data_IF_294522641413
#
_entry.id   IF_294522641413
#
_cell.length_a   1.000
_cell.length_b   1.000
_cell.length_c   1.000
_cell.angle_alpha   90.00
_cell.angle_beta   90.00
_cell.angle_gamma   90.00
#
_symmetry.space_group_name_H-M   'P 1'
#
loop_
_entity.id
_entity.type
_entity.pdbx_description
1 polymer ?
#
# COMPACT_ATOMS: atom_id res chain seq x y z
N UNK A 1 53.79 -0.41 -14.96
CA UNK A 1 52.52 0.39 -14.54
C UNK A 1 52.03 1.67 -13.83
N UNK A 2 53.04 1.68 -12.96
CA UNK A 2 53.61 3.46 -12.39
C UNK A 2 53.54 4.66 -12.96
N UNK A 3 53.64 4.56 -13.83
CA UNK A 3 53.98 6.07 -15.38
C UNK A 3 52.45 6.44 -15.46
N UNK A 4 51.32 5.73 -15.73
CA UNK A 4 50.02 5.48 -16.25
C UNK A 4 49.33 6.57 -15.08
N UNK A 5 49.65 6.37 -14.20
CA UNK A 5 48.71 6.87 -12.65
C UNK A 5 49.19 8.42 -12.34
N UNK A 6 50.47 9.02 -12.67
CA UNK A 6 50.75 10.32 -12.79
C UNK A 6 49.78 11.31 -13.88
N UNK A 7 49.94 10.42 -14.94
CA UNK A 7 49.08 11.62 -16.00
C UNK A 7 47.48 11.52 -15.05
N UNK A 8 47.19 10.63 -14.92
CA UNK A 8 45.26 10.21 -14.77
C UNK A 8 45.24 11.13 -13.41
N UNK A 9 45.96 10.84 -12.47
CA UNK A 9 45.63 11.69 -11.13
C UNK A 9 46.23 13.40 -11.51
N UNK A 10 46.81 14.17 -13.02
CA UNK A 10 47.05 14.93 -13.32
C UNK A 10 45.68 16.19 -14.07
N UNK A 11 45.19 14.53 -14.79
CA UNK A 11 43.94 15.23 -15.33
C UNK A 11 42.81 15.55 -14.24
N UNK A 12 42.78 14.33 -13.36
CA UNK A 12 41.89 14.49 -12.71
C UNK A 12 41.96 15.78 -11.84
N UNK A 13 43.12 16.34 -10.97
CA UNK A 13 43.44 17.49 -11.09
C UNK A 13 42.75 18.68 -11.36
N UNK A 14 43.51 18.83 -12.41
CA UNK A 14 42.88 19.65 -13.65
C UNK A 14 41.77 20.05 -13.66
N UNK A 15 40.97 18.95 -14.01
CA UNK A 15 39.07 18.67 -14.25
C UNK A 15 38.73 19.26 -13.13
N UNK A 16 39.16 18.77 -11.44
CA UNK A 16 38.10 19.18 -10.75
C UNK A 16 38.84 20.54 -9.89
N UNK A 17 39.82 21.32 -10.70
CA UNK A 17 40.18 22.87 -10.68
C UNK A 17 39.59 23.42 -11.34
N UNK A 18 39.21 23.13 -12.56
CA UNK A 18 38.47 23.85 -13.68
C UNK A 18 36.87 23.78 -13.47
N UNK A 19 36.24 22.55 -12.52
CA UNK A 19 35.04 22.06 -12.43
C UNK A 19 34.51 23.53 -11.25
N UNK A 20 35.58 23.64 -9.95
CA UNK A 20 35.73 24.62 -8.98
C UNK A 20 35.59 26.33 -9.50
N UNK A 21 36.96 26.51 -10.44
CA UNK A 21 36.42 27.99 -11.08
C UNK A 21 35.46 28.46 -11.95
N UNK A 22 34.39 27.17 -12.22
CA UNK A 22 33.09 27.48 -12.68
C UNK A 22 31.93 27.44 -12.29
N UNK A 23 31.75 28.86 -11.41
CA UNK A 23 30.80 28.60 -10.50
C UNK A 23 29.45 28.01 -11.29
N UNK A 24 29.18 28.22 -12.57
CA UNK A 24 27.91 27.55 -12.93
C UNK A 24 27.92 26.13 -13.19
N UNK A 25 29.09 25.77 -13.56
CA UNK A 25 29.13 24.38 -13.77
C UNK A 25 28.97 23.46 -12.27
N UNK A 26 29.16 24.50 -11.09
CA UNK A 26 29.43 24.10 -9.61
C UNK A 26 27.85 23.88 -9.41
N UNK A 27 27.09 25.10 -10.30
CA UNK A 27 25.36 25.27 -9.50
C UNK A 27 24.70 23.75 -9.93
N UNK A 28 24.68 23.73 -11.85
CA UNK A 28 24.44 22.82 -12.03
C UNK A 28 24.84 21.34 -11.93
N UNK A 29 26.42 21.09 -11.36
CA UNK A 29 26.90 19.84 -10.47
C UNK A 29 25.96 19.15 -9.51
N UNK A 30 26.03 20.62 -8.55
CA UNK A 30 25.89 20.09 -6.93
C UNK A 30 24.97 20.61 -6.47
N UNK A 31 24.40 21.81 -6.99
CA UNK A 31 23.97 22.63 -6.15
C UNK A 31 22.16 22.50 -6.73
N UNK A 32 22.41 22.32 -8.27
CA UNK A 32 21.02 21.88 -8.49
C UNK A 32 20.17 20.73 -8.31
N UNK A 33 20.98 19.83 -8.37
CA UNK A 33 20.56 18.40 -7.97
C UNK A 33 20.05 17.95 -6.56
N UNK A 34 20.60 19.18 -5.15
CA UNK A 34 20.54 19.00 -4.07
C UNK A 34 19.26 19.76 -3.78
N UNK A 35 18.82 20.80 -4.64
CA UNK A 35 17.63 21.68 -4.61
C UNK A 35 16.70 21.20 -5.30
N UNK A 36 17.06 20.45 -6.10
CA UNK A 36 15.98 19.33 -6.47
C UNK A 36 15.41 17.94 -5.81
N UNK A 37 16.68 17.56 -5.07
CA UNK A 37 16.17 16.32 -3.98
C UNK A 37 15.64 17.28 -2.81
N UNK A 38 16.01 18.56 -2.50
CA UNK A 38 15.22 18.99 -1.32
C UNK A 38 13.28 19.45 -1.67
N UNK A 39 13.43 20.00 -2.86
CA UNK A 39 11.95 19.96 -3.57
C UNK A 39 11.28 18.70 -3.36
N UNK A 40 12.02 17.89 -3.78
CA UNK A 40 10.85 16.63 -4.41
C UNK A 40 10.79 15.91 -3.14
N UNK A 41 12.15 15.51 -2.09
CA UNK A 41 11.81 15.00 -0.81
C UNK A 41 10.95 15.94 0.20
N UNK A 42 10.94 16.99 0.04
CA UNK A 42 9.55 17.83 0.61
C UNK A 42 7.98 17.33 0.80
N UNK A 43 8.51 17.58 -1.23
CA UNK A 43 7.03 17.30 -1.87
C UNK A 43 6.96 16.00 -1.19
N UNK A 44 7.64 14.83 -1.16
CA UNK A 44 6.80 13.83 -1.52
C UNK A 44 7.37 12.96 -0.65
N UNK A 45 8.24 13.38 0.81
CA UNK A 45 9.06 13.02 1.56
C UNK A 45 7.57 12.10 2.92
N UNK A 46 6.44 12.79 2.54
CA UNK A 46 5.39 12.93 3.59
C UNK A 46 4.49 12.17 3.22
N UNK A 47 4.54 11.67 2.01
CA UNK A 47 3.66 10.98 1.33
C UNK A 47 3.33 9.68 1.47
N UNK A 48 3.28 9.24 3.10
CA UNK A 48 2.88 7.72 2.96
C UNK A 48 1.55 7.33 2.41
N UNK A 49 1.95 7.09 1.74
CA UNK A 49 1.02 6.32 0.67
C UNK A 49 -0.31 5.52 1.17
N UNK A 50 -1.33 6.10 1.67
CA UNK A 50 -2.83 5.75 2.92
C UNK A 50 -3.42 5.50 1.93
N UNK A 51 -3.92 4.14 1.14
CA UNK A 51 -5.10 3.79 0.88
C UNK A 51 -6.19 4.01 1.83
N UNK A 52 -6.90 4.66 1.32
CA UNK A 52 -8.57 5.69 1.75
C UNK A 52 -9.17 4.17 1.48
N UNK A 53 -10.17 3.76 2.02
CA UNK A 53 -10.84 2.46 1.81
C UNK A 53 -12.06 2.43 2.62
N UNK A 54 -13.40 1.62 2.09
CA UNK A 54 -14.57 2.44 3.07
C UNK A 54 -14.72 0.00 3.48
N UNK A 55 -15.43 -0.12 4.54
CA UNK A 55 -15.38 -1.22 4.77
C UNK A 55 -17.24 -1.44 4.49
N UNK A 56 -17.25 -2.53 3.90
CA UNK A 56 -19.08 -2.62 3.56
C UNK A 56 -18.98 -4.42 4.45
N UNK A 57 -19.73 -4.51 5.43
CA UNK A 57 -20.25 -5.42 6.28
C UNK A 57 -21.14 -6.26 6.16
N UNK A 58 -21.53 -7.14 5.48
CA UNK A 58 -22.76 -8.12 5.33
C UNK A 58 -23.12 -8.67 6.06
N UNK A 59 -21.66 -9.19 6.92
CA UNK A 59 -21.96 -10.34 7.93
C UNK A 59 -22.74 -10.01 9.32
N UNK A 60 -22.99 -10.67 10.13
CA UNK A 60 -23.58 -10.30 11.43
C UNK A 60 -22.48 -11.06 12.59
N UNK A 61 -21.77 -11.32 12.18
CA UNK A 61 -21.29 -13.05 12.60
C UNK A 61 -20.16 -11.79 13.56
N UNK A 62 -20.04 -11.98 14.92
CA UNK A 62 -19.09 -11.63 16.06
C UNK A 62 -17.66 -11.69 15.37
N UNK A 63 -16.99 -12.72 14.40
CA UNK A 63 -15.59 -12.73 14.09
C UNK A 63 -15.64 -11.50 13.21
N UNK A 64 -16.83 -11.24 12.56
CA UNK A 64 -16.49 -10.33 11.39
C UNK A 64 -16.72 -8.70 11.80
N UNK A 65 -17.61 -8.46 13.02
CA UNK A 65 -17.13 -7.21 14.14
C UNK A 65 -16.17 -6.81 14.36
N UNK A 66 -15.33 -7.92 15.03
CA UNK A 66 -14.12 -7.76 15.55
C UNK A 66 -12.68 -7.86 14.69
N UNK A 67 -12.99 -8.74 13.04
CA UNK A 67 -12.33 -8.04 12.28
C UNK A 67 -12.58 -6.90 11.97
N UNK A 68 -13.17 -6.14 11.57
CA UNK A 68 -13.73 -4.33 11.10
C UNK A 68 -13.39 -3.35 12.19
N UNK A 69 -13.38 -3.94 13.70
CA UNK A 69 -12.83 -3.18 14.60
C UNK A 69 -11.25 -3.33 14.39
N UNK A 70 -10.46 -4.12 14.46
CA UNK A 70 -9.01 -4.94 14.37
C UNK A 70 -8.55 -3.96 12.89
N UNK A 71 -9.12 -3.87 12.35
CA UNK A 71 -8.57 -2.95 10.76
C UNK A 71 -9.32 -1.26 11.67
N UNK A 72 -10.48 -0.88 11.76
CA UNK A 72 -9.82 0.08 12.74
C UNK A 72 -9.22 0.67 13.18
N UNK A 73 -9.21 0.02 14.37
CA UNK A 73 -8.40 0.15 15.35
C UNK A 73 -7.03 0.44 14.80
N UNK A 74 -6.08 -0.20 13.63
CA UNK A 74 -4.70 -0.20 13.38
C UNK A 74 -4.42 0.77 12.88
N UNK A 75 -5.01 2.09 13.28
CA UNK A 75 -4.29 3.68 13.26
C UNK A 75 -3.11 4.51 12.82
N UNK A 76 -2.41 3.71 13.62
CA UNK A 76 -0.73 4.65 13.37
C UNK A 76 0.66 4.24 12.49
N UNK A 77 -0.01 2.77 12.14
CA UNK A 77 1.20 2.19 10.67
C UNK A 77 0.39 1.88 10.14
N UNK A 78 -1.12 2.05 9.65
CA UNK A 78 -1.07 1.16 8.52
C UNK A 78 -1.38 1.89 7.14
N UNK A 79 -1.18 1.36 6.08
CA UNK A 79 -1.24 1.54 4.81
C UNK A 79 -2.76 2.06 4.29
N UNK A 80 -3.36 1.64 5.41
CA UNK A 80 -4.96 1.65 5.04
C UNK A 80 -5.39 2.73 6.45
N UNK A 81 -6.44 3.62 5.52
CA UNK A 81 -7.24 4.86 6.35
C UNK A 81 -8.58 4.09 6.08
N UNK A 82 -9.18 3.41 6.95
CA UNK A 82 -10.60 3.33 7.07
C UNK A 82 -11.72 4.55 7.06
N UNK A 83 -12.51 4.81 6.18
CA UNK A 83 -13.42 5.57 5.73
C UNK A 83 -14.84 5.62 6.57
N UNK A 84 -15.84 6.20 7.40
CA UNK A 84 -16.83 5.81 7.49
C UNK A 84 -17.54 6.07 6.32
N UNK A 85 -18.88 5.36 6.12
CA UNK A 85 -19.95 5.25 4.56
C UNK A 85 -21.12 4.84 5.56
N UNK A 86 -21.91 5.17 4.85
CA UNK A 86 -23.22 4.62 5.47
C UNK A 86 -24.28 3.48 4.90
N UNK A 87 -23.68 3.40 3.56
CA UNK A 87 -23.88 2.11 2.61
C UNK A 87 -22.90 1.81 1.02
N UNK A 88 -23.50 1.08 0.83
CA UNK A 88 -22.05 0.73 -0.80
C UNK A 88 -22.79 1.67 -1.25
N UNK A 89 -23.84 2.26 -1.72
CA UNK A 89 -24.44 3.27 -2.66
C UNK A 89 -23.64 4.57 -2.35
N UNK A 90 -22.92 5.12 -1.26
CA UNK A 90 -22.54 6.23 -0.89
C UNK A 90 -20.66 5.86 -0.93
N UNK A 91 -20.79 4.30 -0.69
CA UNK A 91 -19.06 4.02 -1.23
C UNK A 91 -18.95 3.93 -2.37
N UNK A 92 -19.65 3.97 -3.22
CA UNK A 92 -19.55 3.96 -5.03
C UNK A 92 -19.20 4.96 -5.21
N UNK A 93 -20.12 5.76 -4.74
CA UNK A 93 -20.24 7.37 -5.38
C UNK A 93 -18.55 7.76 -5.22
N UNK A 94 -18.09 7.37 -3.92
CA UNK A 94 -17.05 8.39 -3.09
C UNK A 94 -15.98 7.63 -4.27
N UNK A 95 -15.81 6.11 -4.12
CA UNK A 95 -14.97 5.49 -5.10
C UNK A 95 -14.67 6.38 -6.33
N UNK A 96 -15.99 6.62 -7.28
CA UNK A 96 -15.89 7.39 -7.91
C UNK A 96 -15.01 8.49 -8.33
N UNK A 97 -15.74 9.32 -6.93
CA UNK A 97 -14.71 11.02 -6.77
C UNK A 97 -13.36 10.87 -6.78
N UNK A 98 -12.68 9.40 -6.37
CA UNK A 98 -11.58 9.33 -5.88
C UNK A 98 -11.46 9.39 -4.41
N UNK A 99 -12.37 10.00 -3.92
CA UNK A 99 -12.23 9.69 -1.97
C UNK A 99 -11.92 8.68 -1.48
N UNK A 100 -12.16 7.60 -2.10
CA UNK A 100 -11.64 6.28 -1.49
C UNK A 100 -10.76 5.81 -2.77
N UNK A 101 -9.45 5.06 -2.55
CA UNK A 101 -9.01 4.44 -3.20
C UNK A 101 -9.62 2.70 -3.73
N UNK A 102 -10.68 2.25 -2.46
CA UNK A 102 -11.17 0.80 -2.72
C UNK A 102 -12.06 0.92 -1.37
N UNK A 103 -12.95 -0.32 -2.19
CA UNK A 103 -14.40 -0.89 -0.74
C UNK A 103 -14.13 -2.26 -0.62
N UNK A 104 -13.60 -2.61 1.08
CA UNK A 104 -13.54 -3.93 0.75
C UNK A 104 -15.30 -4.35 1.38
N UNK A 105 -15.76 -5.42 1.14
CA UNK A 105 -16.88 -5.65 1.12
C UNK A 105 -16.63 -7.34 1.91
N UNK A 106 -17.29 -7.87 3.12
CA UNK A 106 -17.64 -8.62 3.49
C UNK A 106 -18.96 -9.78 3.80
N UNK A 107 -18.80 -10.50 2.66
CA UNK A 107 -19.86 -11.77 2.48
C UNK A 107 -21.29 -12.17 3.84
N UNK A 108 -21.99 -12.07 3.77
CA UNK A 108 -23.16 -12.65 4.58
C UNK A 108 -22.31 -13.41 5.73
N UNK A 109 -22.04 -14.49 4.54
CA UNK A 109 -21.43 -15.50 5.40
C UNK A 109 -20.04 -15.89 6.20
N UNK A 110 -19.35 -14.54 6.22
CA UNK A 110 -18.05 -13.65 6.28
C UNK A 110 -17.72 -14.66 7.84
N UNK A 111 -16.93 -15.29 8.35
CA UNK A 111 -16.71 -15.77 9.67
C UNK A 111 -17.78 -16.46 10.47
N UNK A 112 -18.85 -17.35 9.37
CA UNK A 112 -19.51 -18.27 9.42
C UNK A 112 -18.62 -19.26 10.06
N UNK A 113 -18.90 -20.35 10.53
CA UNK A 113 -18.18 -21.80 11.15
C UNK A 113 -18.39 -22.74 9.97
N UNK A 114 -17.36 -23.06 9.33
CA UNK A 114 -17.70 -24.37 8.06
C UNK A 114 -16.36 -25.25 8.31
N UNK A 115 -17.07 -26.40 8.37
CA UNK A 115 -16.69 -27.92 8.94
C UNK A 115 -16.78 -28.30 9.96
N UNK A 116 -16.48 -29.38 10.45
CA UNK A 116 -17.00 -30.25 11.58
C UNK A 116 -15.89 -29.93 12.49
N UNK A 117 -16.53 -30.45 14.16
CA UNK A 117 -15.06 -31.26 14.99
C UNK A 117 -13.81 -30.08 14.93
N UNK A 118 -12.89 -30.69 15.05
CA UNK A 118 -11.69 -29.60 15.19
C UNK A 118 -11.23 -29.18 13.80
N UNK A 119 -12.27 -29.23 12.71
CA UNK A 119 -11.64 -28.68 11.21
C UNK A 119 -13.12 -27.65 11.10
N UNK A 120 -13.83 -27.38 12.54
CA UNK A 120 -14.96 -26.22 12.06
C UNK A 120 -13.75 -24.74 12.20
N UNK A 121 -13.97 -23.88 11.05
CA UNK A 121 -13.60 -22.76 11.24
C UNK A 121 -14.08 -21.78 10.22
N UNK A 122 -14.04 -20.26 11.32
CA UNK A 122 -14.55 -19.64 10.11
C UNK A 122 -14.39 -18.88 8.73
N UNK A 123 -15.04 -19.22 8.01
CA UNK A 123 -14.90 -18.93 6.51
C UNK A 123 -15.79 -17.69 6.09
N UNK A 124 -15.53 -18.01 4.39
CA UNK A 124 -16.51 -16.57 4.02
C UNK A 124 -15.49 -16.07 2.69
N UNK A 125 -16.17 -14.48 2.39
CA UNK A 125 -15.45 -13.95 1.07
C UNK A 125 -15.36 -12.89 1.46
N UNK A 126 -13.78 -12.18 1.03
CA UNK A 126 -13.49 -10.69 0.97
C UNK A 126 -13.44 -10.22 -0.22
N UNK A 127 -14.37 -9.35 -0.72
CA UNK A 127 -14.08 -8.85 -2.04
C UNK A 127 -13.53 -7.29 -2.31
N UNK A 128 -12.63 -7.24 -2.58
CA UNK A 128 -12.16 -5.69 -2.52
C UNK A 128 -12.31 -5.45 -4.47
N UNK A 129 -12.99 -3.83 -4.05
CA UNK A 129 -13.69 -3.25 -5.29
C UNK A 129 -12.68 -1.90 -5.18
N UNK A 130 -12.30 -1.70 -6.57
CA UNK A 130 -11.41 -0.71 -6.63
C UNK A 130 -11.85 0.00 -8.50
N UNK A 131 -11.65 1.76 -8.30
CA UNK A 131 -12.18 2.75 -9.55
C UNK A 131 -11.59 1.76 -10.72
N UNK A 132 -12.37 1.81 -12.03
CA UNK A 132 -11.70 0.97 -13.22
C UNK A 132 -10.88 2.28 -13.69
N UNK A 133 -10.03 2.00 -14.18
CA UNK A 133 -8.25 2.55 -14.41
C UNK A 133 -7.51 3.06 -13.31
N UNK A 134 -7.40 1.92 -12.24
CA UNK A 134 -6.81 2.28 -11.24
C UNK A 134 -6.25 1.06 -10.92
N UNK A 135 -5.98 0.00 -11.97
CA UNK A 135 -5.26 -1.09 -11.65
C UNK A 135 -4.08 -1.33 -10.09
N UNK A 136 -3.63 -0.07 -10.17
CA UNK A 136 -2.18 -0.28 -9.49
C UNK A 136 -2.90 -0.23 -8.03
N UNK A 137 -4.24 0.53 -8.22
CA UNK A 137 -4.56 0.32 -6.49
C UNK A 137 -5.56 -1.10 -6.50
N UNK A 138 -5.80 -1.12 -7.34
CA UNK A 138 -7.06 -2.47 -7.43
C UNK A 138 -5.48 -3.54 -7.03
N UNK A 139 -4.45 -3.98 -7.48
CA UNK A 139 -3.46 -4.27 -7.29
C UNK A 139 -2.53 -4.60 -6.22
N UNK A 140 -2.45 -3.38 -5.19
CA UNK A 140 -2.04 -3.29 -4.20
C UNK A 140 -3.30 -3.31 -2.93
N UNK A 141 -4.42 -3.19 -3.14
CA UNK A 141 -5.53 -3.26 -2.45
C UNK A 141 -5.51 -5.27 -2.12
N UNK A 142 -5.74 -5.84 -3.59
CA UNK A 142 -5.92 -7.31 -3.21
C UNK A 142 -4.92 -7.86 -2.98
N UNK A 143 -3.19 -7.53 -2.63
CA UNK A 143 -2.07 -7.67 -1.97
C UNK A 143 -2.45 -7.93 -0.64
N UNK A 144 -2.91 -6.75 -0.38
CA UNK A 144 -2.96 -6.49 1.15
C UNK A 144 -3.91 -7.33 1.77
N UNK A 145 -4.92 -7.59 0.89
CA UNK A 145 -5.98 -8.33 1.73
C UNK A 145 -5.77 -9.84 1.66
N UNK A 146 -5.16 -10.17 0.33
CA UNK A 146 -4.90 -11.37 0.69
C UNK A 146 -3.25 -11.90 1.54
N UNK A 147 -2.86 -10.54 1.90
CA UNK A 147 -1.79 -11.14 3.15
C UNK A 147 -2.86 -10.62 4.39
N UNK A 148 -3.21 -10.41 4.90
CA UNK A 148 -4.35 -10.21 5.77
C UNK A 148 -5.32 -11.52 5.99
N UNK A 149 -5.61 -12.36 4.97
CA UNK A 149 -6.23 -13.20 4.82
C UNK A 149 -5.32 -14.79 5.46
N UNK A 150 -4.19 -14.63 4.42
CA UNK A 150 -3.06 -15.51 4.41
C UNK A 150 -2.73 -15.58 6.24
N UNK A 151 -2.73 -14.65 6.75
CA UNK A 151 -2.29 -14.20 8.15
C UNK A 151 -3.10 -14.48 9.07
N UNK A 152 -4.33 -14.53 9.08
CA UNK A 152 -5.79 -15.02 9.94
C UNK A 152 -5.68 -16.75 9.66
N UNK A 153 -5.37 -17.24 8.36
CA UNK A 153 -5.27 -18.40 7.71
C UNK A 153 -4.51 -19.48 8.45
N UNK A 154 -3.29 -18.79 8.36
CA UNK A 154 -2.14 -19.23 9.00
C UNK A 154 -2.15 -19.62 10.67
N UNK A 155 -2.43 -18.15 11.09
CA UNK A 155 -2.92 -18.41 12.96
C UNK A 155 -4.20 -19.42 13.29
N UNK A 156 -5.12 -19.80 12.04
CA UNK A 156 -6.40 -21.06 12.53
C UNK A 156 -5.17 -22.52 11.86
N UNK A 157 -4.34 -22.90 11.66
CA UNK A 157 -3.46 -23.36 11.24
C UNK A 157 -4.19 -24.55 10.02
N UNK A 158 -4.34 -23.64 9.07
CA UNK A 158 -5.17 -24.42 7.36
C UNK A 158 -4.06 -24.57 6.77
N UNK A 159 -4.48 -26.16 5.96
CA UNK A 159 -3.52 -25.98 4.30
C UNK A 159 -4.57 -25.12 3.03
N UNK A 160 -5.78 -25.43 3.64
CA UNK A 160 -6.43 -24.39 2.58
C UNK A 160 -6.86 -23.31 3.48
N UNK A 161 -7.32 -22.17 2.88
CA UNK A 161 -7.63 -20.62 2.93
C UNK A 161 -9.54 -20.99 3.40
N UNK A 162 -9.86 -20.77 4.51
CA UNK A 162 -11.44 -20.59 4.48
C UNK A 162 -11.98 -19.55 4.00
N UNK A 163 -11.26 -18.13 4.27
CA UNK A 163 -11.14 -16.91 3.80
C UNK A 163 -10.72 -16.88 2.11
N UNK A 164 -11.13 -16.81 1.49
CA UNK A 164 -10.78 -16.42 0.10
C UNK A 164 -10.78 -14.74 -0.13
N UNK A 165 -10.31 -14.49 -1.02
CA UNK A 165 -10.26 -12.93 -1.81
C UNK A 165 -10.21 -12.68 -2.99
N UNK A 166 -11.24 -11.97 -3.38
CA UNK A 166 -11.85 -11.55 -4.73
C UNK A 166 -11.66 -9.86 -4.95
N UNK A 167 -11.01 -10.06 -6.16
CA UNK A 167 -10.74 -8.28 -7.01
C UNK A 167 -12.04 -8.09 -7.93
N UNK A 168 -12.53 -7.06 -7.71
CA UNK A 168 -13.37 -6.46 -9.08
C UNK A 168 -13.09 -5.24 -9.28
N UNK A 169 -13.15 -4.83 -11.04
CA UNK A 169 -12.85 -3.24 -11.11
C UNK A 169 -14.49 -2.37 -11.45
#
# INVERSE_FOLDING_TARGET
MKKYWGGVRGQVIALLKRLFRDKTALFFTFLFPLIFLFIFGSIFGNQTSTFSVAIINHSQTKFARQFVDKIKSTKKESILRVKDVADMEEAKERLKQSELDGIIELSKDFGEIKGEGANARPGGTLTALYAKGSEQAGNTLSALMSQIADSINKAMGQAEPPITVTSKA
#
